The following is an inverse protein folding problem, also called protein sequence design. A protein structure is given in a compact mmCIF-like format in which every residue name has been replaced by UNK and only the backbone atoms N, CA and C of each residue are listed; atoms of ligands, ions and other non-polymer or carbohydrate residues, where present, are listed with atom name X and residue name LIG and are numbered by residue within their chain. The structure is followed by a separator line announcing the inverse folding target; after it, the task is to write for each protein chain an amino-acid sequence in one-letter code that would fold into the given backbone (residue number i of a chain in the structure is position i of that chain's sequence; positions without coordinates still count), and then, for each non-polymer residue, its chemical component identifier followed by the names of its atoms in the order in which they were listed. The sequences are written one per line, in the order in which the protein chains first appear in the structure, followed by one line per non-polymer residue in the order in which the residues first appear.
data_IF_974774435823
#
_entry.id   IF_974774435823
#
_cell.length_a   1.000
_cell.length_b   1.000
_cell.length_c   1.000
_cell.angle_alpha   90.00
_cell.angle_beta   90.00
_cell.angle_gamma   90.00
#
_symmetry.space_group_name_H-M   'P 1'
#
loop_
_entity.id
_entity.type
_entity.pdbx_description
1 polymer ?
#
# COMPACT_ATOMS: atom_id res chain seq x y z
N UNK A 1 -6.34 -11.38 -1.59
CA UNK A 1 -5.02 -11.11 -1.42
C UNK A 1 -4.94 -9.97 -0.34
N UNK A 2 -4.73 -10.41 0.98
CA UNK A 2 -4.43 -9.18 1.94
C UNK A 2 -5.89 -8.29 1.98
N UNK A 3 -6.45 -8.47 2.12
CA UNK A 3 -7.77 -7.63 1.92
C UNK A 3 -8.65 -7.51 0.34
N UNK A 4 -7.59 -7.73 -0.35
CA UNK A 4 -8.26 -7.06 -1.69
C UNK A 4 -8.97 -7.95 -2.90
N UNK A 5 -10.04 -7.37 -3.27
CA UNK A 5 -11.17 -8.24 -4.38
C UNK A 5 -11.34 -7.04 -4.76
N UNK A 6 -12.14 -7.72 -6.31
CA UNK A 6 -12.18 -7.13 -6.97
C UNK A 6 -12.82 -5.03 -7.16
N UNK A 7 -13.35 -5.20 -6.35
CA UNK A 7 -14.05 -3.75 -5.82
C UNK A 7 -12.88 -2.89 -5.45
N UNK A 8 -12.00 -3.43 -5.22
CA UNK A 8 -10.83 -2.93 -4.54
C UNK A 8 -10.05 -1.99 -5.70
N UNK A 9 -9.67 -0.78 -5.04
CA UNK A 9 -8.70 0.35 -5.62
C UNK A 9 -7.33 0.17 -4.89
N UNK A 10 -6.69 0.14 -5.81
CA UNK A 10 -5.08 -0.63 -5.57
C UNK A 10 -4.07 0.43 -5.74
N UNK A 11 -3.73 0.89 -4.74
CA UNK A 11 -2.01 1.96 -5.09
C UNK A 11 -0.96 0.60 -4.77
N UNK A 12 -0.25 0.59 -5.71
CA UNK A 12 1.19 0.33 -5.78
C UNK A 12 2.74 1.31 -5.25
N UNK A 13 2.55 1.63 -4.12
CA UNK A 13 4.23 1.88 -3.59
C UNK A 13 5.07 0.94 -3.53
N UNK A 14 5.78 0.76 -4.94
CA UNK A 14 7.02 -0.55 -4.79
C UNK A 14 7.97 -0.66 -5.93
N UNK A 15 8.72 -0.92 -5.62
CA UNK A 15 9.75 -0.48 -7.23
C UNK A 15 9.19 -1.57 -8.37
N UNK A 16 8.61 -0.64 -9.25
CA UNK A 16 8.17 -1.01 -10.64
C UNK A 16 9.31 -1.09 -11.73
N UNK A 17 10.19 -1.02 -11.80
CA UNK A 17 11.49 -1.29 -12.74
C UNK A 17 12.01 -2.44 -12.63
N UNK A 18 13.80 -3.15 -12.34
CA UNK A 18 14.29 -3.97 -12.33
C UNK A 18 13.77 -4.85 -11.43
N UNK A 19 13.66 -4.38 -10.18
CA UNK A 19 13.25 -5.23 -9.12
C UNK A 19 11.98 -5.53 -9.42
N UNK A 20 11.44 -7.11 -9.30
CA UNK A 20 10.40 -7.91 -9.86
C UNK A 20 8.92 -7.87 -8.86
N UNK A 21 9.09 -6.95 -7.59
CA UNK A 21 7.85 -7.46 -6.93
C UNK A 21 6.85 -6.98 -6.92
N UNK A 22 6.96 -5.51 -8.27
CA UNK A 22 5.96 -4.51 -8.47
C UNK A 22 4.76 -5.85 -9.50
N UNK A 23 5.92 -6.01 -10.05
CA UNK A 23 5.30 -6.72 -11.96
C UNK A 23 4.84 -7.74 -11.38
N UNK A 24 5.06 -8.77 -10.28
CA UNK A 24 4.69 -10.03 -9.62
C UNK A 24 3.17 -9.38 -9.07
N UNK A 25 3.06 -8.40 -8.38
CA UNK A 25 1.54 -8.32 -7.72
C UNK A 25 0.80 -7.59 -8.80
N UNK A 26 1.31 -6.86 -9.60
CA UNK A 26 0.38 -6.46 -10.98
C UNK A 26 -0.50 -7.38 -11.49
N UNK A 27 0.67 -8.85 -11.27
CA UNK A 27 -0.17 -9.81 -12.05
C UNK A 27 -1.23 -10.71 -10.86
N UNK A 28 -0.95 -10.67 -10.03
CA UNK A 28 -2.07 -11.10 -8.79
C UNK A 28 -3.34 -9.83 -9.08
N UNK A 29 -3.29 -9.07 -8.81
CA UNK A 29 -3.73 -7.94 -9.00
C UNK A 29 -4.76 -8.03 -10.63
N UNK A 30 -4.41 -8.28 -11.56
CA UNK A 30 -4.87 -8.64 -12.63
C UNK A 30 -5.52 -9.40 -12.42
N UNK A 31 -5.68 -10.36 -12.08
CA UNK A 31 -6.12 -11.76 -12.14
C UNK A 31 -7.46 -11.29 -10.88
N UNK A 32 -7.12 -10.88 -9.98
CA UNK A 32 -8.69 -10.29 -8.93
C UNK A 32 -8.94 -9.09 -9.49
N UNK A 33 -8.65 -8.72 -11.08
CA UNK A 33 -9.60 -7.61 -11.51
C UNK A 33 -9.78 -5.94 -10.83
N UNK A 34 -8.36 -5.90 -9.89
CA UNK A 34 -8.71 -4.81 -8.86
C UNK A 34 -7.79 -3.49 -9.89
N UNK A 35 -8.54 -2.65 -9.76
CA UNK A 35 -8.37 -1.56 -10.24
C UNK A 35 -7.25 -1.04 -9.62
N UNK A 36 -6.04 -0.83 -10.38
CA UNK A 36 -4.83 -0.33 -9.95
C UNK A 36 -4.10 0.56 -10.29
N UNK A 37 -3.11 1.56 -9.87
CA UNK A 37 -2.50 2.47 -9.74
C UNK A 37 -1.34 2.50 -9.36
N UNK A 38 -0.02 1.71 -10.43
CA UNK A 38 0.69 2.07 -10.14
C UNK A 38 1.68 3.02 -10.03
N UNK A 39 1.92 3.71 -9.11
CA UNK A 39 3.05 5.15 -9.23
C UNK A 39 4.49 5.06 -8.84
N UNK A 40 4.72 3.85 -8.14
CA UNK A 40 6.02 3.32 -8.13
C UNK A 40 6.89 3.70 -6.70
N UNK A 41 8.25 3.76 -6.08
CA UNK A 41 8.88 4.04 -5.47
C UNK A 41 9.03 5.96 -5.83
N UNK A 42 9.04 6.67 -5.06
CA UNK A 42 10.09 8.22 -4.99
C UNK A 42 8.89 8.98 -5.64
N UNK A 43 7.54 8.53 -5.86
CA UNK A 43 6.67 9.78 -6.21
C UNK A 43 6.23 10.19 -5.36
N UNK A 44 6.11 11.73 -5.64
CA UNK A 44 5.88 12.80 -4.85
C UNK A 44 4.26 12.35 -3.62
N UNK A 45 4.68 12.92 -2.26
CA UNK A 45 3.38 12.79 -1.73
C UNK A 45 2.17 13.86 -1.81
N UNK A 46 2.92 14.48 -1.65
CA UNK A 46 1.00 15.34 -2.34
C UNK A 46 0.54 15.00 -3.88
N UNK A 47 1.51 14.84 -4.51
CA UNK A 47 0.70 13.55 -5.50
C UNK A 47 -0.08 12.63 -4.72
N UNK A 48 1.11 11.36 -3.94
CA UNK A 48 0.33 10.30 -3.82
C UNK A 48 -1.27 10.60 -3.11
N UNK A 49 -1.46 11.63 -2.27
CA UNK A 49 -2.48 12.08 -1.46
C UNK A 49 -3.41 12.22 -1.99
N UNK A 50 -3.11 13.04 -3.33
CA UNK A 50 -4.25 13.73 -4.15
C UNK A 50 -4.73 12.50 -5.16
N UNK A 51 -4.30 11.52 -5.29
CA UNK A 51 -4.21 10.23 -6.00
C UNK A 51 -5.31 9.30 -5.41
N UNK A 52 -4.74 9.31 -3.53
CA UNK A 52 -5.42 8.38 -2.64
C UNK A 52 -6.83 9.10 -2.48
N UNK A 53 -6.90 10.49 -2.62
CA UNK A 53 -8.44 11.08 -2.40
C UNK A 53 -9.25 11.23 -3.43
N UNK A 54 -8.73 11.50 -4.63
CA UNK A 54 -9.15 11.67 -6.08
C UNK A 54 -9.73 9.84 -6.45
N UNK A 55 -9.11 9.10 -5.95
CA UNK A 55 -9.52 7.54 -6.66
C UNK A 55 -10.31 6.72 -6.04
N UNK A 56 -10.17 6.80 -4.20
CA UNK A 56 -10.90 6.76 -3.55
C UNK A 56 -10.14 5.37 -2.76
N UNK A 57 -8.59 5.30 -2.75
CA UNK A 57 -7.62 4.30 -2.51
C UNK A 57 -8.21 3.33 -1.53
N UNK A 58 -8.59 2.03 -1.82
CA UNK A 58 -9.21 1.13 -0.75
C UNK A 58 -8.06 0.13 0.07
N UNK A 59 -6.31 0.33 -0.72
CA UNK A 59 -5.41 -0.72 -0.37
C UNK A 59 -4.33 -0.31 -0.75
N UNK A 60 -3.17 0.13 0.07
CA UNK A 60 -2.11 0.21 -0.03
C UNK A 60 -0.78 -1.28 -0.73
N UNK A 61 0.41 -1.12 -1.25
CA UNK A 61 1.07 -2.85 -1.43
C UNK A 61 2.08 -1.60 -1.41
N UNK A 62 2.94 -1.72 -0.10
CA UNK A 62 4.20 -1.09 -0.10
C UNK A 62 5.47 -1.31 0.72
N UNK A 63 6.31 -0.59 1.24
CA UNK A 63 7.45 -1.36 2.07
C UNK A 63 6.54 -0.33 3.56
N UNK A 64 7.45 -0.91 4.89
CA UNK A 64 6.64 -0.48 6.62
C UNK A 64 7.17 0.33 6.61
N UNK A 65 8.67 1.42 6.06
CA UNK A 65 8.82 2.58 5.90
C UNK A 65 8.60 3.29 5.01
N UNK A 66 7.84 3.14 3.94
CA UNK A 66 7.30 4.11 2.88
C UNK A 66 5.94 3.98 3.34
N UNK A 67 5.28 3.06 4.76
CA UNK A 67 3.92 3.60 4.55
C UNK A 67 3.75 4.42 6.12
N UNK A 68 4.58 4.05 6.75
CA UNK A 68 5.29 5.38 7.98
C UNK A 68 5.25 6.32 7.32
N UNK A 69 6.20 6.98 6.18
CA UNK A 69 6.40 8.32 5.84
C UNK A 69 5.17 8.52 5.45
N UNK A 70 4.39 8.27 4.45
CA UNK A 70 3.20 8.69 3.85
C UNK A 70 2.33 9.08 4.98
N UNK A 71 2.25 7.96 6.05
CA UNK A 71 1.39 8.02 7.20
C UNK A 71 1.82 9.54 7.74
N UNK A 72 3.02 9.97 7.95
CA UNK A 72 3.58 11.33 8.41
C UNK A 72 3.30 12.36 7.38
N UNK A 73 3.44 12.14 6.66
CA UNK A 73 3.25 13.31 5.89
C UNK A 73 1.48 13.77 5.09
N UNK A 74 0.42 12.84 5.72
CA UNK A 74 -0.54 12.96 5.40
C UNK A 74 -1.10 13.89 6.65
N UNK A 75 -0.75 12.95 8.30
CA UNK A 75 -1.16 13.69 9.67
C UNK A 75 -0.93 15.25 9.30
N UNK A 76 -0.01 16.15 8.47
CA UNK A 76 0.48 17.39 8.89
C UNK A 76 -1.07 17.82 8.50
N UNK A 77 -1.54 17.64 7.22
CA UNK A 77 -3.04 18.25 6.91
C UNK A 77 -4.51 17.55 6.91
N UNK A 78 -4.68 16.24 6.56
CA UNK A 78 -5.57 15.63 7.13
C UNK A 78 -6.11 14.82 8.21
N UNK A 79 -6.97 14.36 8.58
CA UNK A 79 -6.78 13.06 9.39
C UNK A 79 -7.47 11.65 8.63
N UNK A 80 -6.73 11.10 8.56
CA UNK A 80 -6.83 9.14 7.99
C UNK A 80 -7.79 9.09 7.92
N UNK A 81 -8.80 8.84 9.15
CA UNK A 81 -10.09 7.93 9.36
C UNK A 81 -11.28 8.45 8.90
N UNK A 82 -11.19 9.71 7.75
CA UNK A 82 -12.19 10.79 7.75
C UNK A 82 -12.28 11.08 6.26
N UNK A 83 -10.73 11.44 5.93
CA UNK A 83 -10.64 12.23 4.66
C UNK A 83 -10.02 11.06 3.56
N UNK A 84 -10.04 9.87 3.61
CA UNK A 84 -9.56 8.67 2.99
C UNK A 84 -10.36 7.29 3.32
N UNK A 85 -10.27 6.24 2.45
CA UNK A 85 -11.24 5.35 2.44
C UNK A 85 -10.63 4.11 2.09
N UNK A 86 -9.27 3.59 3.03
CA UNK A 86 -8.29 3.13 3.51
C UNK A 86 -8.96 1.76 4.43
N UNK A 87 -9.11 0.95 3.76
CA UNK A 87 -9.38 -0.62 4.15
C UNK A 87 -7.65 -1.38 4.32
N UNK A 88 -7.52 -1.52 3.71
CA UNK A 88 -6.02 -2.54 4.08
C UNK A 88 -4.24 -1.61 3.65
N UNK A 89 -3.65 -2.38 3.88
CA UNK A 89 -2.08 -1.88 3.90
C UNK A 89 -1.60 -3.23 3.48
N UNK A 90 -0.71 -3.83 2.67
CA UNK A 90 0.09 -5.14 2.37
C UNK A 90 1.34 -4.45 2.54
N UNK A 91 2.15 -4.97 3.55
CA UNK A 91 3.88 -4.38 3.47
C UNK A 91 4.67 -5.72 2.93
N UNK A 92 5.59 -5.38 2.31
CA UNK A 92 6.44 -6.12 1.71
C UNK A 92 8.24 -5.52 1.83
N UNK A 93 9.12 -6.47 1.61
CA UNK A 93 10.78 -6.57 1.44
C UNK A 93 11.61 -6.03 2.97
N UNK A 94 10.51 -6.07 4.10
CA UNK A 94 11.32 -5.46 5.35
C UNK A 94 10.56 -6.12 6.30
N UNK A 95 10.76 -6.65 7.24
CA UNK A 95 9.83 -6.79 8.76
C UNK A 95 9.20 -5.55 8.97
N UNK A 96 7.77 -6.57 9.05
CA UNK A 96 6.66 -5.34 9.82
C UNK A 96 7.10 -5.87 11.42
N UNK A 97 7.33 -5.10 12.05
CA UNK A 97 7.40 -4.98 13.65
C UNK A 97 6.25 -4.45 14.04
N UNK A 98 5.66 -5.23 15.59
CA UNK A 98 4.61 -5.40 16.06
C UNK A 98 4.33 -3.34 16.63
N UNK A 99 5.09 -2.48 16.65
CA UNK A 99 4.75 -1.02 17.43
C UNK A 99 4.99 -0.64 15.62
N UNK A 100 5.40 -0.56 14.91
CA UNK A 100 5.24 -0.10 13.54
C UNK A 100 3.51 -0.62 12.84
N UNK A 101 3.19 -1.76 12.89
CA UNK A 101 1.68 -2.24 12.69
C UNK A 101 0.77 -1.61 13.26
N UNK A 102 0.46 -1.51 14.87
CA UNK A 102 -0.09 -1.19 16.07
C UNK A 102 -0.71 0.69 15.33
N UNK A 103 1.07 1.19 14.98
CA UNK A 103 0.87 2.93 15.00
C UNK A 103 -0.24 2.74 13.46
N UNK A 104 0.13 1.84 12.74
CA UNK A 104 -0.95 2.17 11.59
C UNK A 104 -1.62 1.80 11.58
N UNK A 105 -2.27 0.49 12.40
CA UNK A 105 -4.17 0.13 12.02
C UNK A 105 -4.07 1.81 13.12
N UNK A 106 -3.74 2.06 14.26
CA UNK A 106 -4.12 3.54 15.08
C UNK A 106 -4.28 4.45 14.11
N UNK A 107 -3.74 4.36 13.67
CA UNK A 107 -3.86 5.97 12.68
C UNK A 107 -4.75 5.74 11.74
N UNK A 108 -4.82 4.44 11.17
CA UNK A 108 -5.79 4.42 9.64
C UNK A 108 -7.14 3.69 9.68
N UNK A 109 -7.04 3.13 11.23
CA UNK A 109 -8.23 2.28 11.44
C UNK A 109 -8.19 1.10 10.29
N UNK A 110 -7.81 0.82 9.76
CA UNK A 110 -7.63 -0.47 8.75
C UNK A 110 -6.49 -2.14 9.46
N UNK A 111 -7.08 -2.82 8.93
CA UNK A 111 -5.67 -3.96 8.91
C UNK A 111 -4.52 -4.18 8.03
N UNK A 112 -3.58 -4.14 8.56
CA UNK A 112 -2.10 -3.81 8.24
C UNK A 112 -1.14 -5.50 8.10
N UNK A 113 -1.34 -5.82 6.84
CA UNK A 113 -0.88 -7.31 6.31
C UNK A 113 1.00 -7.09 6.05
N UNK A 114 1.41 -8.07 6.78
CA UNK A 114 2.59 -8.66 6.46
C UNK A 114 2.85 -9.46 4.70
N UNK A 115 3.49 -9.33 4.16
CA UNK A 115 3.93 -9.80 3.07
C UNK A 115 5.10 -10.40 3.32
N UNK A 116 5.08 -11.87 2.87
CA UNK A 116 6.70 -12.07 2.48
C UNK A 116 7.00 -12.71 1.27
N UNK A 117 8.24 -12.60 0.63
CA UNK A 117 8.62 -12.75 -0.68
C UNK A 117 10.05 -12.05 -0.80
N UNK A 118 10.56 -13.13 -1.76
CA UNK A 118 11.49 -12.49 -2.70
C UNK A 118 11.34 -12.69 -4.31
N UNK A 119 12.39 -12.34 -4.56
CA UNK A 119 12.17 -12.24 -6.12
C UNK A 119 12.44 -13.66 -6.62
N UNK A 120 12.94 -14.81 -6.09
CA UNK A 120 13.49 -15.85 -6.63
C UNK A 120 12.10 -16.85 -6.49
N UNK A 121 11.54 -16.77 -5.35
CA UNK A 121 10.39 -17.89 -4.85
C UNK A 121 8.73 -17.07 -4.97
N UNK A 122 8.84 -15.63 -5.51
CA UNK A 122 7.55 -14.90 -5.45
C UNK A 122 7.42 -14.29 -4.39
N UNK A 123 5.82 -14.21 -4.38
CA UNK A 123 5.46 -13.51 -2.83
C UNK A 123 4.46 -14.87 -2.80
N UNK A 124 4.67 -14.65 -1.13
CA UNK A 124 3.96 -15.60 -0.02
C UNK A 124 2.98 -15.13 0.78
#
# INVERSE_FOLDING_TARGET
MFGIREDSVVLLLVPMGIAQAGNHLMGGLRKLKAFTIPTGLGTDWQFVIELSRTFKITHFITTPATAVNFTEEVLKKFNPRKDFNLKGIATFSAPLTKVVREYLQEIWGCEVFDGMGVTEIGAL
#
